data_IF_357432868435
#
_entry.id   IF_357432868435
#
_cell.length_a   1.000
_cell.length_b   1.000
_cell.length_c   1.000
_cell.angle_alpha   90.00
_cell.angle_beta   90.00
_cell.angle_gamma   90.00
#
_symmetry.space_group_name_H-M   'P 1'
#
loop_
_entity.id
_entity.type
_entity.pdbx_description
1 polymer ?
#
# COMPACT_ATOMS: atom_id res chain seq x y z
N UNK A 1 -31.03 47.01 38.36
CA UNK A 1 -30.51 47.82 38.34
C UNK A 1 -29.21 47.86 37.35
N UNK A 2 -29.72 48.95 36.74
CA UNK A 2 -28.64 48.61 34.90
C UNK A 2 -27.29 49.68 35.04
N UNK A 3 -26.22 48.87 35.49
CA UNK A 3 -25.44 49.30 35.19
C UNK A 3 -24.92 49.89 34.31
N UNK A 4 -25.12 51.57 34.01
CA UNK A 4 -24.56 51.86 33.02
C UNK A 4 -22.93 52.35 32.75
N UNK A 5 -22.65 50.62 31.79
CA UNK A 5 -21.04 50.92 31.29
C UNK A 5 -21.36 52.26 30.64
N UNK A 6 -19.73 52.69 30.83
CA UNK A 6 -19.76 53.61 29.72
C UNK A 6 -19.81 53.51 28.26
N UNK A 7 -19.54 54.42 27.51
CA UNK A 7 -19.62 54.06 26.01
C UNK A 7 -18.65 52.60 25.39
N UNK A 8 -17.33 53.52 26.15
CA UNK A 8 -16.61 52.51 26.05
C UNK A 8 -16.50 51.11 26.64
N UNK A 9 -17.53 50.77 27.52
CA UNK A 9 -17.73 49.40 27.91
C UNK A 9 -19.12 48.50 27.16
N UNK A 10 -19.77 49.27 26.66
CA UNK A 10 -20.81 48.87 25.70
C UNK A 10 -20.16 48.37 24.33
N UNK A 11 -19.19 49.50 23.97
CA UNK A 11 -18.51 49.19 22.98
C UNK A 11 -17.80 47.65 23.08
N UNK A 12 -16.95 47.61 24.07
CA UNK A 12 -16.37 46.53 24.31
C UNK A 12 -16.98 44.83 24.62
N UNK A 13 -18.36 45.04 25.04
CA UNK A 13 -19.12 44.28 24.48
C UNK A 13 -20.07 43.26 23.98
N UNK A 14 -19.92 44.47 22.48
CA UNK A 14 -20.23 44.52 21.70
C UNK A 14 -18.77 43.77 20.88
N UNK A 15 -17.58 44.18 20.72
CA UNK A 15 -16.77 43.42 20.57
C UNK A 15 -15.79 42.12 20.72
N UNK A 16 -16.29 41.99 22.46
CA UNK A 16 -15.61 40.82 22.55
C UNK A 16 -16.69 39.33 21.72
N UNK A 17 -17.28 39.18 21.91
CA UNK A 17 -17.56 37.86 21.37
C UNK A 17 -16.88 37.89 19.14
N UNK A 18 -16.75 39.24 19.11
CA UNK A 18 -15.53 39.32 17.73
C UNK A 18 -14.53 38.73 18.10
N UNK A 19 -13.59 39.43 19.23
CA UNK A 19 -12.35 38.59 19.88
C UNK A 19 -12.36 37.52 20.04
N UNK A 20 -13.46 36.78 20.80
CA UNK A 20 -13.44 35.23 21.05
C UNK A 20 -13.24 34.72 19.43
N UNK A 21 -14.14 34.77 19.01
CA UNK A 21 -14.07 34.31 17.51
C UNK A 21 -12.91 34.53 16.96
N UNK A 22 -12.02 35.01 16.77
CA UNK A 22 -11.01 35.21 15.86
C UNK A 22 -9.70 34.76 17.18
N UNK A 23 -9.89 34.37 18.11
CA UNK A 23 -9.13 33.78 19.77
C UNK A 23 -9.05 31.91 18.85
N UNK A 24 -10.42 32.21 19.18
CA UNK A 24 -10.98 30.68 18.44
C UNK A 24 -10.28 30.31 17.08
N UNK A 25 -10.42 31.21 16.14
CA UNK A 25 -9.78 30.54 15.02
C UNK A 25 -9.03 30.60 14.88
N UNK A 26 -7.77 31.35 15.51
CA UNK A 26 -6.40 31.84 15.82
C UNK A 26 -5.68 29.92 16.26
N UNK A 27 -6.20 30.16 17.13
CA UNK A 27 -5.89 28.83 18.29
C UNK A 27 -6.80 27.57 17.27
N UNK A 28 -7.85 27.29 16.17
CA UNK A 28 -8.04 26.44 15.70
C UNK A 28 -7.12 26.24 14.82
N UNK A 29 -6.83 27.18 13.47
CA UNK A 29 -5.63 27.29 12.29
C UNK A 29 -4.29 26.93 13.02
N UNK A 30 -4.12 27.32 14.01
CA UNK A 30 -2.61 27.02 14.84
C UNK A 30 -2.86 25.51 14.75
N UNK A 31 -3.28 24.34 15.65
CA UNK A 31 -3.83 23.32 15.24
C UNK A 31 -4.25 22.32 14.33
N UNK A 32 -5.12 23.38 13.54
CA UNK A 32 -5.33 22.53 12.27
C UNK A 32 -3.46 22.52 11.30
N UNK A 33 -3.01 23.81 11.55
CA UNK A 33 -1.78 23.63 10.55
C UNK A 33 -0.81 22.82 11.50
N UNK A 34 -0.77 22.09 12.76
CA UNK A 34 -0.29 21.35 13.41
C UNK A 34 -0.44 20.09 12.99
N UNK A 35 -1.79 19.34 12.40
CA UNK A 35 -1.97 18.15 12.66
C UNK A 35 -1.91 18.26 11.27
N UNK A 36 -1.97 19.31 9.81
CA UNK A 36 -1.19 18.92 8.58
C UNK A 36 0.02 18.76 8.23
N UNK A 37 0.68 19.13 9.51
CA UNK A 37 2.45 18.82 9.49
C UNK A 37 2.62 17.52 9.99
N UNK A 38 1.34 16.65 10.39
CA UNK A 38 1.73 15.48 10.58
C UNK A 38 0.56 14.68 8.79
N UNK A 39 0.63 15.48 8.19
CA UNK A 39 -0.70 15.21 7.06
C UNK A 39 -0.09 13.85 6.20
N UNK A 40 1.17 13.19 6.34
CA UNK A 40 1.50 12.05 5.87
C UNK A 40 0.95 11.09 6.89
N UNK A 41 -0.07 9.87 6.20
CA UNK A 41 -0.38 9.26 7.01
C UNK A 41 0.54 8.19 7.86
N UNK A 42 0.44 7.40 9.16
CA UNK A 42 1.54 7.25 9.94
C UNK A 42 1.48 6.08 9.33
N UNK A 43 0.87 4.77 8.70
CA UNK A 43 1.29 3.68 7.76
C UNK A 43 2.07 4.28 6.48
N UNK A 44 1.66 4.94 5.82
CA UNK A 44 2.14 5.35 4.75
C UNK A 44 3.86 5.90 4.87
N UNK A 45 3.83 6.46 6.06
CA UNK A 45 5.23 6.98 6.80
C UNK A 45 6.08 5.36 6.94
N UNK A 46 5.80 4.49 7.36
CA UNK A 46 6.35 2.79 7.61
C UNK A 46 6.76 2.95 6.33
N UNK A 47 6.12 2.84 4.97
CA UNK A 47 6.35 2.34 3.62
C UNK A 47 7.21 3.69 2.93
N UNK A 48 7.46 4.80 3.56
CA UNK A 48 7.95 5.64 2.60
C UNK A 48 9.56 5.38 2.67
N UNK A 49 10.38 5.67 1.63
CA UNK A 49 11.64 5.23 1.19
C UNK A 49 11.92 3.88 0.52
N UNK A 50 10.50 3.20 0.91
CA UNK A 50 11.50 1.15 0.73
C UNK A 50 10.89 1.00 -0.33
N UNK A 51 11.32 -0.02 -1.02
CA UNK A 51 10.62 -0.49 -2.26
C UNK A 51 9.56 -1.33 -2.76
N UNK A 52 8.36 -1.34 -2.92
CA UNK A 52 7.21 -1.32 -3.03
C UNK A 52 6.65 -2.02 -4.96
N UNK A 53 5.97 -2.91 -4.45
CA UNK A 53 4.79 -2.79 -5.78
C UNK A 53 3.26 -2.30 -5.17
N UNK A 54 2.79 -1.59 -6.17
CA UNK A 54 1.49 -0.58 -5.94
C UNK A 54 0.40 -0.66 -6.53
N UNK A 55 -0.40 -1.52 -6.29
CA UNK A 55 -1.54 -2.29 -7.04
C UNK A 55 -2.54 -1.62 -7.20
N UNK A 56 -2.77 -0.92 -8.40
CA UNK A 56 -4.33 0.45 -9.40
C UNK A 56 -4.65 -0.40 -10.34
N UNK A 57 -6.02 -0.10 -9.97
CA UNK A 57 -6.76 -1.12 -10.69
C UNK A 57 -6.24 -2.28 -11.28
N UNK A 58 -5.84 -2.66 -12.40
CA UNK A 58 -5.25 -3.83 -13.43
C UNK A 58 -3.70 -3.48 -13.64
N UNK A 59 -2.92 -2.40 -12.81
CA UNK A 59 -1.76 -2.32 -13.40
C UNK A 59 -1.02 -2.68 -11.74
N UNK A 60 0.61 -2.93 -11.52
CA UNK A 60 1.03 -3.02 -10.08
C UNK A 60 2.67 -2.04 -10.99
N UNK A 61 2.99 -0.81 -10.18
CA UNK A 61 3.76 -0.74 -10.04
C UNK A 61 4.89 -1.05 -9.20
N UNK A 62 6.27 -1.07 -9.66
CA UNK A 62 7.35 -1.43 -8.60
C UNK A 62 8.25 -0.07 -8.55
N UNK A 63 8.72 0.09 -7.41
CA UNK A 63 9.70 1.36 -7.73
C UNK A 63 10.29 1.91 -5.88
N UNK A 64 10.68 2.76 -5.71
CA UNK A 64 11.05 3.37 -4.05
C UNK A 64 9.91 4.60 -4.08
N UNK A 65 8.65 3.99 -2.80
CA UNK A 65 7.55 4.85 -2.75
C UNK A 65 8.01 5.97 -1.96
N UNK A 66 7.52 6.86 -2.55
CA UNK A 66 7.76 8.77 -1.92
C UNK A 66 6.65 9.24 -1.70
N UNK A 67 6.32 9.97 -0.44
CA UNK A 67 5.08 10.38 0.04
C UNK A 67 5.03 11.69 0.41
N UNK A 68 5.27 12.81 -0.97
CA UNK A 68 5.49 14.29 0.10
C UNK A 68 4.52 14.87 0.52
N UNK A 69 4.65 15.95 1.51
CA UNK A 69 3.85 15.94 2.40
C UNK A 69 2.56 17.34 1.89
N UNK A 70 1.71 17.23 2.58
CA UNK A 70 0.61 18.09 1.83
C UNK A 70 -0.26 17.30 0.62
N UNK A 71 0.53 15.86 0.50
CA UNK A 71 -0.15 15.38 -0.67
C UNK A 71 -1.93 15.12 -0.81
N UNK A 72 -2.39 15.25 0.37
CA UNK A 72 -3.35 14.73 1.17
C UNK A 72 -3.95 13.18 0.90
N UNK A 73 -2.62 12.27 1.27
CA UNK A 73 -2.62 11.27 1.32
C UNK A 73 -2.14 10.21 -0.12
N UNK A 74 -1.67 11.38 -1.30
CA UNK A 74 -1.59 11.27 -3.01
C UNK A 74 0.82 10.99 -2.01
N UNK A 75 0.76 10.51 -3.52
CA UNK A 75 2.29 9.69 -3.22
C UNK A 75 2.66 9.30 -4.52
N UNK A 76 4.06 8.87 -4.97
CA UNK A 76 4.59 8.60 -6.26
C UNK A 76 5.49 7.92 -6.08
N UNK A 77 5.64 6.84 -6.93
CA UNK A 77 6.38 5.17 -6.99
C UNK A 77 7.72 5.36 -7.91
N UNK A 78 8.74 5.94 -7.63
CA UNK A 78 9.51 6.38 -8.45
C UNK A 78 10.80 4.83 -8.74
N UNK A 79 10.39 4.48 -10.12
CA UNK A 79 11.01 3.58 -10.89
C UNK A 79 12.38 3.33 -10.25
N UNK A 80 13.01 2.41 -10.34
CA UNK A 80 14.18 2.34 -9.56
C UNK A 80 14.80 1.13 -11.09
N UNK A 81 16.67 0.97 -11.05
CA UNK A 81 17.34 -0.04 -11.63
C UNK A 81 16.44 -0.18 -13.57
N UNK A 82 16.22 -1.07 -13.97
CA UNK A 82 15.37 -1.52 -15.23
C UNK A 82 14.03 -1.00 -15.32
N UNK A 83 13.70 -0.77 -14.77
CA UNK A 83 12.20 -0.04 -14.66
C UNK A 83 11.78 1.33 -15.18
N UNK A 84 12.96 1.64 -16.15
CA UNK A 84 12.75 3.13 -16.81
C UNK A 84 12.20 2.86 -17.65
N UNK A 85 11.26 3.38 -18.70
CA UNK A 85 10.57 4.28 -19.23
C UNK A 85 11.12 4.42 -20.93
N UNK A 86 11.34 4.40 -21.76
CA UNK A 86 12.05 5.51 -22.61
C UNK A 86 13.36 5.96 -22.09
N UNK A 87 14.64 5.17 -22.05
CA UNK A 87 15.45 5.64 -21.21
C UNK A 87 16.28 6.73 -22.08
N UNK A 88 15.91 6.34 -23.20
CA UNK A 88 16.81 7.30 -24.39
C UNK A 88 16.33 8.54 -24.31
N UNK A 89 15.02 8.93 -24.38
CA UNK A 89 14.13 10.07 -24.28
C UNK A 89 14.28 11.04 -23.61
N UNK A 90 14.47 10.64 -22.10
CA UNK A 90 15.52 11.26 -20.58
C UNK A 90 16.74 11.84 -21.00
N UNK A 91 17.20 11.19 -21.89
CA UNK A 91 19.01 11.41 -22.23
C UNK A 91 18.99 12.42 -23.31
N UNK A 92 17.68 12.43 -24.14
CA UNK A 92 17.54 13.60 -25.51
C UNK A 92 17.23 14.61 -25.21
N UNK A 93 16.17 14.51 -23.46
CA UNK A 93 15.78 15.62 -23.11
C UNK A 93 17.17 16.70 -22.51
N UNK A 94 18.17 15.79 -21.89
CA UNK A 94 19.19 17.09 -21.39
C UNK A 94 20.14 17.06 -22.52
N UNK A 95 20.65 16.47 -24.00
CA UNK A 95 20.63 16.92 -24.85
C UNK A 95 20.17 18.34 -25.53
N UNK A 96 19.03 18.20 -25.64
CA UNK A 96 18.34 19.71 -26.03
C UNK A 96 17.82 20.83 -25.44
N UNK A 97 17.99 20.50 -24.12
CA UNK A 97 18.42 21.41 -22.73
C UNK A 97 20.17 22.53 -22.61
N UNK A 98 20.60 21.13 -23.52
CA UNK A 98 22.39 21.78 -23.77
C UNK A 98 22.28 22.47 -24.60
N UNK A 99 21.77 22.09 -25.89
CA UNK A 99 21.74 23.00 -27.06
C UNK A 99 21.01 24.08 -27.11
N UNK A 100 19.56 24.28 -25.79
CA UNK A 100 18.91 25.49 -25.93
C UNK A 100 19.12 26.54 -25.38
N UNK A 101 20.45 26.02 -24.50
CA UNK A 101 20.73 26.78 -23.12
C UNK A 101 22.46 27.09 -23.31
N UNK A 102 23.03 26.28 -23.94
CA UNK A 102 24.49 26.22 -23.85
C UNK A 102 24.79 26.03 -22.38
N UNK A 103 24.25 25.62 -21.85
CA UNK A 103 24.59 24.74 -20.29
C UNK A 103 25.53 23.86 -20.16
N UNK A 104 27.06 23.19 -19.91
CA UNK A 104 27.69 21.87 -20.29
C UNK A 104 26.91 21.03 -19.07
N UNK A 105 26.58 21.45 -17.88
CA UNK A 105 25.82 20.36 -17.23
C UNK A 105 24.98 19.90 -17.02
N UNK A 106 24.17 20.30 -18.35
CA UNK A 106 23.42 18.36 -18.97
C UNK A 106 23.90 18.19 -19.85
N UNK A 107 24.99 18.56 -20.62
CA UNK A 107 25.71 17.80 -21.67
C UNK A 107 26.75 16.36 -20.18
N UNK A 108 27.20 17.29 -19.57
CA UNK A 108 27.58 16.06 -18.53
C UNK A 108 27.11 15.37 -17.70
N UNK A 109 25.47 15.57 -17.46
CA UNK A 109 24.60 15.04 -16.95
C UNK A 109 24.50 14.14 -17.52
N UNK A 110 23.94 14.36 -19.08
CA UNK A 110 23.35 12.88 -20.44
C UNK A 110 24.65 11.95 -20.46
N UNK A 111 25.55 12.20 -20.48
CA UNK A 111 26.50 11.46 -20.28
C UNK A 111 26.84 10.74 -18.76
N UNK A 112 26.83 11.26 -18.04
CA UNK A 112 26.55 9.99 -17.02
C UNK A 112 25.49 9.40 -16.84
N UNK A 113 23.68 9.48 -17.12
CA UNK A 113 23.41 9.11 -17.58
C UNK A 113 23.20 8.03 -18.41
N UNK A 114 23.43 8.36 -19.64
CA UNK A 114 23.78 7.71 -20.58
C UNK A 114 25.07 6.08 -20.24
N UNK A 115 25.70 6.15 -19.36
CA UNK A 115 26.70 5.33 -19.01
C UNK A 115 26.17 4.60 -17.78
N UNK A 116 25.06 5.07 -16.83
CA UNK A 116 24.30 4.43 -16.03
C UNK A 116 23.35 3.49 -16.42
N UNK A 117 22.37 4.20 -17.78
CA UNK A 117 21.71 3.12 -18.52
C UNK A 117 22.02 1.95 -19.09
N UNK A 118 23.32 2.33 -19.99
CA UNK A 118 24.16 0.87 -20.78
C UNK A 118 24.54 0.20 -19.55
N UNK A 119 25.23 0.53 -18.48
CA UNK A 119 25.69 -0.60 -17.17
C UNK A 119 24.39 -1.54 -16.68
N UNK A 120 23.22 -0.98 -16.91
CA UNK A 120 22.37 -1.84 -16.46
C UNK A 120 21.58 -2.62 -17.87
N UNK A 121 22.06 -2.27 -19.26
CA UNK A 121 21.37 -2.83 -20.35
C UNK A 121 19.73 -2.41 -20.35
N UNK A 122 19.74 -1.04 -20.31
CA UNK A 122 18.45 -0.61 -20.92
C UNK A 122 18.71 -0.06 -22.15
N UNK A 123 19.82 0.56 -22.41
CA UNK A 123 20.03 0.64 -23.65
C UNK A 123 21.38 0.20 -24.39
N UNK A 124 21.22 -0.24 -25.39
CA UNK A 124 22.29 -0.47 -26.46
C UNK A 124 23.66 0.27 -26.01
N UNK A 125 24.84 -0.79 -25.63
CA UNK A 125 25.76 -0.14 -25.21
C UNK A 125 26.76 0.86 -26.37
N UNK A 126 26.73 0.28 -27.36
CA UNK A 126 27.02 1.01 -28.46
C UNK A 126 26.75 2.40 -29.11
N UNK A 127 25.46 2.93 -28.07
CA UNK A 127 25.06 4.42 -28.40
C UNK A 127 25.76 5.47 -27.57
N UNK A 128 25.84 6.16 -28.93
CA UNK A 128 27.07 7.10 -28.05
C UNK A 128 26.17 8.88 -27.87
N UNK A 129 26.92 9.73 -27.13
CA UNK A 129 25.71 11.01 -26.93
C UNK A 129 25.44 11.54 -28.54
N UNK A 130 26.25 11.65 -28.95
CA UNK A 130 26.01 11.96 -30.62
C UNK A 130 24.96 11.22 -31.81
N UNK A 131 24.58 9.75 -31.12
CA UNK A 131 23.70 9.10 -31.71
C UNK A 131 22.19 9.10 -31.13
N UNK A 132 22.16 10.21 -30.08
CA UNK A 132 21.40 10.43 -29.03
C UNK A 132 19.73 11.39 -30.43
N UNK A 133 18.85 11.34 -30.88
CA UNK A 133 17.95 11.98 -31.80
C UNK A 133 16.93 12.31 -31.03
N UNK A 134 17.19 13.77 -30.87
CA UNK A 134 15.91 14.21 -30.20
C UNK A 134 14.77 14.94 -31.36
N UNK A 135 13.84 14.02 -30.74
CA UNK A 135 12.78 13.34 -30.71
C UNK A 135 11.16 14.25 -30.35
N UNK A 136 10.43 14.89 -30.72
CA UNK A 136 9.12 15.02 -30.15
C UNK A 136 7.89 14.33 -30.03
N UNK A 137 8.40 13.55 -31.20
CA UNK A 137 7.06 12.25 -31.26
C UNK A 137 7.67 10.81 -30.63
N UNK A 138 8.72 11.04 -29.89
CA UNK A 138 9.37 9.89 -29.35
C UNK A 138 8.27 9.55 -28.03
N UNK A 139 7.91 8.35 -27.35
CA UNK A 139 7.27 8.76 -26.17
C UNK A 139 8.17 9.17 -25.02
N UNK A 140 7.47 10.15 -24.19
CA UNK A 140 8.42 10.52 -22.97
C UNK A 140 9.02 9.58 -22.13
N UNK A 141 9.97 9.99 -21.41
CA UNK A 141 10.40 9.51 -20.44
C UNK A 141 9.35 8.79 -19.41
N UNK A 142 9.76 7.76 -18.80
CA UNK A 142 8.61 7.19 -17.49
C UNK A 142 9.75 6.93 -16.57
N UNK A 143 10.06 7.92 -15.38
CA UNK A 143 11.10 7.18 -14.23
C UNK A 143 9.73 7.25 -13.10
N UNK A 144 8.43 7.57 -13.12
CA UNK A 144 7.80 7.61 -11.93
C UNK A 144 6.23 7.66 -12.44
N UNK A 145 5.64 6.97 -10.76
CA UNK A 145 3.87 7.12 -10.92
C UNK A 145 3.62 7.93 -9.88
N UNK A 146 3.16 8.85 -10.22
CA UNK A 146 2.36 10.00 -9.22
C UNK A 146 0.69 9.69 -9.11
N UNK A 147 0.44 8.79 -7.55
CA UNK A 147 -0.98 9.02 -7.53
C UNK A 147 -1.60 9.75 -6.53
N UNK A 148 -2.56 10.42 -7.22
CA UNK A 148 -3.04 11.44 -6.58
C UNK A 148 -4.41 10.83 -5.79
N UNK A 149 -5.31 11.54 -4.66
CA UNK A 149 -6.24 11.67 -4.21
C UNK A 149 -6.98 10.69 -4.91
N UNK A 150 -7.59 11.35 -5.36
CA UNK A 150 -8.49 10.98 -6.22
C UNK A 150 -8.65 9.47 -7.21
N UNK A 151 -6.92 9.29 -7.46
CA UNK A 151 -7.13 7.69 -7.74
C UNK A 151 -6.87 6.49 -6.57
N UNK A 152 -6.99 6.73 -5.13
CA UNK A 152 -6.91 5.97 -4.08
C UNK A 152 -7.91 5.30 -4.21
N UNK A 153 -9.35 5.51 -4.60
CA UNK A 153 -10.40 4.84 -4.60
C UNK A 153 -9.90 3.52 -5.46
N UNK A 154 -9.01 3.25 -6.26
CA UNK A 154 -8.46 1.97 -7.34
C UNK A 154 -7.01 1.51 -6.58
N UNK A 155 -6.30 1.54 -5.69
CA UNK A 155 -5.75 1.61 -4.88
C UNK A 155 -5.74 0.44 -4.26
N UNK A 156 -5.52 -0.92 -4.73
CA UNK A 156 -5.72 -2.25 -4.21
C UNK A 156 -4.58 -2.33 -3.13
N UNK A 157 -3.70 -2.35 -2.87
CA UNK A 157 -2.49 -2.75 -2.00
C UNK A 157 -1.27 -1.76 -2.32
N UNK A 158 -0.38 -1.68 -1.28
CA UNK A 158 1.18 -1.49 -1.66
C UNK A 158 1.61 -3.23 -0.83
N UNK A 159 2.19 -3.35 -1.35
CA UNK A 159 3.12 -4.41 -1.01
C UNK A 159 4.65 -4.30 -0.94
N UNK A 160 5.25 -5.06 -0.33
CA UNK A 160 6.84 -5.79 0.01
C UNK A 160 7.07 -7.46 -0.37
N UNK A 161 7.50 -7.89 -1.56
CA UNK A 161 7.92 -9.30 -1.46
C UNK A 161 8.86 -9.41 -0.69
N UNK A 162 8.89 -9.91 0.21
CA UNK A 162 10.50 -10.82 1.19
C UNK A 162 11.00 -11.26 0.27
N UNK A 163 11.06 -11.87 -0.68
CA UNK A 163 11.68 -12.91 -1.66
C UNK A 163 12.94 -11.29 -2.77
N UNK A 164 11.77 -10.30 -2.76
CA UNK A 164 12.51 -9.84 -3.38
C UNK A 164 13.32 -8.73 -3.10
N UNK A 165 13.51 -8.65 -2.15
CA UNK A 165 14.11 -7.45 -0.73
C UNK A 165 15.92 -8.35 -0.69
N UNK A 166 16.50 -6.98 -0.61
CA UNK A 166 17.81 -7.29 -0.94
C UNK A 166 18.32 -7.14 1.00
N UNK A 167 19.40 -8.61 1.25
CA UNK A 167 19.64 -8.72 2.24
C UNK A 167 19.69 -7.73 3.31
N UNK A 168 19.79 -5.77 2.87
CA UNK A 168 20.06 -5.01 4.09
C UNK A 168 18.41 -4.11 4.10
N UNK A 169 17.73 -4.58 3.15
CA UNK A 169 16.27 -4.69 3.36
C UNK A 169 15.53 -5.35 4.45
N UNK A 170 15.94 -7.01 4.43
CA UNK A 170 15.58 -8.24 4.98
C UNK A 170 16.02 -7.88 6.62
N UNK A 171 17.03 -7.12 6.72
CA UNK A 171 17.74 -7.00 8.06
C UNK A 171 16.90 -6.10 8.80
N UNK A 172 16.78 -4.61 8.27
CA UNK A 172 15.77 -3.81 8.69
C UNK A 172 14.22 -4.46 9.08
N UNK A 173 13.58 -4.91 7.71
CA UNK A 173 12.47 -5.80 8.44
C UNK A 173 12.53 -6.32 9.89
N UNK A 174 13.37 -7.20 9.58
CA UNK A 174 13.82 -8.32 11.18
C UNK A 174 13.63 -7.56 12.58
N UNK A 175 14.46 -6.09 11.96
CA UNK A 175 14.43 -5.54 13.73
C UNK A 175 12.72 -4.44 13.75
N UNK A 176 12.11 -4.02 12.90
CA UNK A 176 11.27 -3.74 12.76
C UNK A 176 10.36 -4.98 13.16
N UNK A 177 10.13 -6.48 12.57
CA UNK A 177 8.89 -7.28 13.59
C UNK A 177 9.78 -7.53 14.89
N UNK A 178 10.74 -7.62 15.25
CA UNK A 178 11.32 -8.06 16.77
C UNK A 178 10.95 -7.03 17.41
N UNK A 179 11.22 -5.57 17.00
CA UNK A 179 10.45 -4.28 17.89
C UNK A 179 8.90 -4.23 18.16
N UNK A 180 8.30 -4.47 17.00
CA UNK A 180 7.11 -4.87 17.31
C UNK A 180 6.40 -6.08 18.21
N UNK A 181 7.14 -6.96 18.48
CA UNK A 181 6.59 -8.21 19.71
C UNK A 181 7.21 -7.31 20.73
N UNK A 182 8.02 -6.90 20.72
CA UNK A 182 8.82 -6.08 22.28
C UNK A 182 8.32 -4.89 22.28
N UNK A 183 6.81 -4.35 22.78
CA UNK A 183 6.22 -3.05 22.86
C UNK A 183 7.76 -1.92 23.56
N UNK A 184 8.44 -0.84 22.88
CA UNK A 184 9.33 -0.10 22.93
C UNK A 184 8.33 0.69 23.83
N UNK A 185 9.06 1.33 25.04
CA UNK A 185 8.11 2.01 25.64
C UNK A 185 8.01 3.90 24.82
N UNK A 186 9.18 3.75 24.26
CA UNK A 186 8.74 5.39 23.82
C UNK A 186 8.19 5.66 22.63
N UNK A 187 8.08 4.12 21.83
CA UNK A 187 7.04 3.97 20.62
C UNK A 187 5.18 4.16 21.17
N UNK A 188 4.98 3.60 22.28
CA UNK A 188 4.38 3.65 23.00
C UNK A 188 3.37 5.47 23.12
N UNK A 189 4.95 5.77 23.95
CA UNK A 189 4.55 7.29 24.17
C UNK A 189 4.07 8.55 22.92
N UNK A 190 4.77 8.37 21.92
CA UNK A 190 4.52 9.12 20.38
C UNK A 190 3.09 8.69 19.75
N UNK A 191 3.07 7.20 19.44
CA UNK A 191 1.52 6.74 19.75
C UNK A 191 0.06 7.71 20.76
N UNK A 192 0.55 7.74 21.64
CA UNK A 192 -0.10 8.17 22.65
C UNK A 192 -0.59 10.30 21.90
N UNK A 193 0.69 10.47 22.23
CA UNK A 193 0.36 11.64 21.79
C UNK A 193 -0.23 12.13 20.11
N UNK A 194 -0.11 11.17 19.37
CA UNK A 194 -0.74 11.06 18.08
C UNK A 194 -1.98 11.08 18.08
N UNK A 195 -2.35 9.75 19.51
CA UNK A 195 -4.04 9.55 19.34
C UNK A 195 -4.53 10.32 20.35
N UNK A 196 -3.78 11.40 21.12
CA UNK A 196 -4.40 12.53 21.68
C UNK A 196 -4.47 13.76 20.21
N UNK A 197 -3.68 13.99 19.68
CA UNK A 197 -3.92 14.97 18.74
C UNK A 197 -4.85 15.00 18.04
N UNK A 198 -4.99 13.12 17.59
CA UNK A 198 -6.29 13.20 16.64
C UNK A 198 -7.47 13.36 17.55
N UNK A 199 -7.74 12.86 18.45
CA UNK A 199 -9.03 12.51 19.43
C UNK A 199 -8.97 14.61 19.50
N UNK A 200 -8.01 15.35 19.78
CA UNK A 200 -8.91 16.62 19.61
C UNK A 200 -9.22 17.06 18.58
N UNK A 201 -8.45 16.98 17.75
CA UNK A 201 -8.85 17.09 16.26
C UNK A 201 -10.51 16.53 15.57
N UNK A 202 -10.90 15.37 16.01
CA UNK A 202 -12.22 14.86 16.07
C UNK A 202 -13.05 15.89 16.98
N UNK A 203 -12.54 15.71 18.51
CA UNK A 203 -13.40 16.99 19.30
C UNK A 203 -13.30 18.01 18.84
N UNK A 204 -12.65 18.94 18.23
CA UNK A 204 -12.72 19.86 17.86
C UNK A 204 -13.90 20.09 16.02
N UNK A 205 -13.44 19.20 15.57
CA UNK A 205 -14.42 19.45 14.48
C UNK A 205 -16.12 18.47 14.86
N UNK A 206 -16.22 17.94 15.43
CA UNK A 206 -17.99 17.82 16.59
C UNK A 206 -18.21 18.37 16.96
N UNK A 207 -17.34 19.72 17.68
CA UNK A 207 -17.69 20.91 18.52
C UNK A 207 -18.08 22.17 17.28
N UNK A 208 -17.03 22.21 16.48
CA UNK A 208 -17.34 22.99 15.46
C UNK A 208 -18.92 22.69 14.51
N UNK A 209 -19.01 21.41 14.34
CA UNK A 209 -20.92 21.04 13.82
C UNK A 209 -21.82 21.22 14.53
N UNK A 210 -21.62 21.39 16.19
CA UNK A 210 -22.36 21.21 16.75
C UNK A 210 -22.68 22.75 17.18
N UNK A 211 -22.06 23.79 17.13
CA UNK A 211 -21.84 25.02 17.28
C UNK A 211 -22.28 26.16 16.10
N UNK A 212 -22.16 25.47 15.21
CA UNK A 212 -22.93 26.28 13.63
C UNK A 212 -24.41 26.45 13.77
N UNK A 213 -25.14 25.65 13.89
CA UNK A 213 -26.53 25.87 14.11
C UNK A 213 -27.13 26.52 14.50
N UNK A 214 -27.09 27.34 15.59
CA UNK A 214 -27.32 28.23 16.50
C UNK A 214 -27.03 30.10 15.56
N UNK A 215 -25.68 29.59 15.18
CA UNK A 215 -24.65 31.03 15.33
C UNK A 215 -25.17 31.15 13.41
N UNK A 216 -25.16 30.31 12.67
CA UNK A 216 -25.03 30.17 11.33
C UNK A 216 -26.93 31.31 10.81
N UNK A 217 -27.44 30.88 11.78
CA UNK A 217 -29.10 31.74 11.67
C UNK A 217 -28.80 33.24 11.63
N UNK A 218 -27.86 33.55 12.44
CA UNK A 218 -27.40 35.44 12.63
C UNK A 218 -26.52 36.10 11.64
N UNK A 219 -25.85 35.23 10.54
CA UNK A 219 -24.90 35.64 9.45
C UNK A 219 -25.59 35.93 8.34
N UNK A 220 -25.11 36.98 7.98
CA UNK A 220 -24.47 37.28 6.27
C UNK A 220 -24.57 35.60 5.13
N UNK A 221 -25.46 36.43 3.85
CA UNK A 221 -25.12 34.77 2.71
C UNK A 221 -24.10 34.58 2.94
N UNK A 222 -23.43 35.76 2.55
CA UNK A 222 -21.73 35.12 1.92
C UNK A 222 -20.81 34.80 3.05
N UNK A 223 -21.09 35.32 4.28
CA UNK A 223 -20.37 34.41 5.68
C UNK A 223 -20.65 33.20 5.74
N UNK A 224 -22.05 32.54 5.61
CA UNK A 224 -22.86 31.41 5.57
C UNK A 224 -21.65 30.52 4.65
N UNK A 225 -22.02 31.27 3.46
CA UNK A 225 -21.27 29.86 2.57
C UNK A 225 -19.66 29.91 2.39
N UNK A 226 -19.01 30.76 3.03
CA UNK A 226 -17.54 30.28 3.61
C UNK A 226 -17.57 29.57 4.87
N UNK A 227 -18.50 29.78 5.47
CA UNK A 227 -18.77 29.25 7.07
C UNK A 227 -18.70 27.50 6.30
N UNK A 228 -20.12 27.13 5.34
CA UNK A 228 -20.25 25.97 5.13
C UNK A 228 -19.18 25.43 4.61
N UNK A 229 -18.45 25.99 3.73
CA UNK A 229 -17.22 26.00 2.67
C UNK A 229 -16.47 25.18 3.50
N UNK A 230 -15.67 26.11 4.41
CA UNK A 230 -14.98 25.64 5.61
C UNK A 230 -15.47 24.22 6.35
N UNK A 231 -16.61 24.27 7.22
CA UNK A 231 -17.05 22.98 7.79
C UNK A 231 -17.41 22.10 6.87
N UNK A 232 -17.31 21.77 5.40
CA UNK A 232 -17.38 21.14 4.46
C UNK A 232 -15.75 20.43 4.10
N UNK A 233 -14.96 21.29 4.10
CA UNK A 233 -13.68 21.12 4.41
C UNK A 233 -13.31 20.22 5.58
N UNK A 234 -13.38 21.02 6.44
CA UNK A 234 -13.37 20.32 8.04
C UNK A 234 -13.84 18.95 8.06
N UNK A 235 -14.92 18.79 7.55
CA UNK A 235 -16.04 17.55 7.75
C UNK A 235 -15.11 16.43 6.96
N UNK A 236 -14.83 16.73 5.45
CA UNK A 236 -14.01 15.97 4.37
C UNK A 236 -12.81 15.73 4.81
N UNK A 237 -12.46 16.10 6.33
CA UNK A 237 -11.10 16.05 6.72
C UNK A 237 -11.19 15.40 7.59
N UNK A 238 -12.46 15.17 8.42
CA UNK A 238 -12.98 14.15 9.66
C UNK A 238 -13.75 12.98 9.59
N UNK A 239 -13.67 12.41 7.85
CA UNK A 239 -14.18 10.21 7.98
C UNK A 239 -12.80 9.56 8.77
N UNK A 240 -13.16 9.52 9.65
CA UNK A 240 -12.73 8.09 10.24
C UNK A 240 -12.37 8.51 11.71
N UNK A 241 -13.04 7.46 12.62
CA UNK A 241 -11.96 7.62 13.73
C UNK A 241 -11.07 7.18 13.70
N UNK A 242 -9.89 7.87 13.93
CA UNK A 242 -8.23 7.83 13.98
C UNK A 242 -7.59 7.00 14.63
N UNK A 243 -8.51 6.78 16.01
CA UNK A 243 -8.19 5.39 17.10
C UNK A 243 -9.58 4.73 16.59
N UNK A 244 -8.89 3.18 16.76
CA UNK A 244 -9.75 2.02 16.98
C UNK A 244 -9.06 0.97 18.15
N UNK A 245 -9.89 0.72 19.56
CA UNK A 245 -9.37 0.23 20.41
C UNK A 245 -9.25 -0.83 19.97
N UNK A 246 -9.82 -1.41 19.23
CA UNK A 246 -9.71 -3.10 18.80
C UNK A 246 -8.15 -3.67 17.67
N UNK A 247 -8.15 -2.30 17.29
CA UNK A 247 -6.80 -2.16 16.40
C UNK A 247 -5.65 -2.12 17.03
N UNK A 248 -5.87 -1.55 18.02
CA UNK A 248 -4.74 -0.78 18.85
C UNK A 248 -3.74 -2.13 20.04
N UNK A 249 -5.01 -2.67 20.52
CA UNK A 249 -4.97 -4.05 20.75
C UNK A 249 -4.04 -5.06 20.27
N UNK A 250 -4.64 -4.61 18.83
CA UNK A 250 -4.16 -6.03 18.22
C UNK A 250 -2.81 -5.85 17.40
N UNK A 251 -2.24 -4.71 17.63
CA UNK A 251 -0.43 -4.53 16.84
C UNK A 251 0.59 -4.81 17.71
N UNK A 252 1.58 -5.71 17.29
CA UNK A 252 2.58 -6.73 17.27
C UNK A 252 1.89 -8.18 18.13
N UNK A 253 0.51 -7.99 16.97
CA UNK A 253 -0.14 -9.72 17.67
C UNK A 253 -0.05 -10.30 15.97
N UNK A 254 -0.77 -11.43 16.36
CA UNK A 254 -1.15 -12.63 15.33
C UNK A 254 -2.18 -12.14 14.51
N UNK A 255 -2.87 -11.40 13.34
CA UNK A 255 -4.48 -10.81 13.03
C UNK A 255 -4.58 -11.71 11.87
N UNK A 256 -6.12 -11.99 12.17
CA UNK A 256 -6.81 -12.92 10.65
C UNK A 256 -7.55 -11.59 9.97
N UNK A 257 -6.80 -11.33 8.66
CA UNK A 257 -7.43 -9.99 8.09
C UNK A 257 -8.30 -10.97 6.85
N UNK A 258 -9.49 -10.32 6.59
CA UNK A 258 -10.25 -10.31 4.98
C UNK A 258 -9.94 -9.69 4.04
N UNK A 259 -9.51 -9.84 3.22
CA UNK A 259 -9.34 -8.88 2.22
C UNK A 259 -10.48 -8.99 0.67
N UNK A 260 -10.72 -8.12 0.19
CA UNK A 260 -11.29 -7.96 -1.15
C UNK A 260 -10.20 -7.71 -2.09
N UNK A 261 -9.89 -8.93 -2.59
CA UNK A 261 -8.21 -8.92 -3.68
C UNK A 261 -8.31 -8.28 -5.01
N UNK A 262 -7.08 -7.87 -5.58
CA UNK A 262 -7.58 -7.24 -6.82
C UNK A 262 -7.70 -8.21 -7.99
N UNK A 263 -8.70 -9.54 -7.57
CA UNK A 263 -9.07 -10.28 -8.64
C UNK A 263 -10.44 -10.76 -8.68
N UNK A 264 -11.27 -9.86 -7.39
CA UNK A 264 -12.44 -9.72 -6.49
C UNK A 264 -12.73 -10.84 -6.33
N UNK A 265 -12.15 -11.84 -5.78
CA UNK A 265 -12.50 -12.59 -4.65
C UNK A 265 -11.98 -12.52 -3.06
N UNK A 266 -12.85 -12.90 -2.34
CA UNK A 266 -12.65 -12.58 -1.00
C UNK A 266 -11.74 -13.50 -0.44
N UNK A 267 -10.78 -12.77 0.19
CA UNK A 267 -9.73 -13.74 0.24
C UNK A 267 -9.15 -13.56 2.27
N UNK A 268 -9.14 -14.69 2.89
CA UNK A 268 -8.55 -14.34 4.25
C UNK A 268 -6.83 -14.59 4.27
N UNK A 269 -6.43 -13.97 4.91
CA UNK A 269 -4.94 -13.88 5.02
C UNK A 269 -4.84 -13.57 6.58
N UNK A 270 -3.70 -14.07 7.20
CA UNK A 270 -3.08 -13.87 8.22
C UNK A 270 -1.26 -13.04 8.31
N UNK A 271 -1.07 -12.71 9.63
CA UNK A 271 0.42 -11.86 9.70
C UNK A 271 0.02 -11.11 10.56
N UNK A 272 1.00 -10.33 11.26
CA UNK A 272 1.82 -9.70 11.83
C UNK A 272 0.76 -8.43 11.61
N UNK A 273 -0.04 -7.56 12.85
CA UNK A 273 -0.57 -6.26 12.91
C UNK A 273 0.70 -5.40 13.21
N UNK A 274 1.40 -4.42 12.09
CA UNK A 274 2.21 -3.27 12.71
C UNK A 274 1.53 -2.22 12.77
N UNK A 275 0.87 -1.26 12.09
CA UNK A 275 -0.02 -0.15 12.47
C UNK A 275 -0.95 -0.26 11.70
N UNK A 276 -2.11 0.50 12.18
CA UNK A 276 -3.00 1.01 11.54
C UNK A 276 -3.62 2.03 11.09
N UNK A 277 -4.57 3.02 10.45
CA UNK A 277 -4.52 4.60 10.35
C UNK A 277 -5.97 4.58 10.35
N UNK A 278 -7.08 5.46 10.08
CA UNK A 278 -8.82 5.75 9.49
C UNK A 278 -8.62 5.13 7.65
N UNK A 279 -7.43 5.32 7.19
CA UNK A 279 -7.41 4.80 6.03
C UNK A 279 -6.51 3.15 5.33
N UNK A 280 -5.35 3.06 6.10
CA UNK A 280 -4.82 1.74 5.51
C UNK A 280 -4.72 0.89 7.01
N UNK A 281 -3.80 -0.32 6.76
CA UNK A 281 -4.01 -1.16 7.41
C UNK A 281 -2.26 -1.80 7.24
N UNK A 282 -1.36 -1.66 8.09
CA UNK A 282 -0.06 -2.45 7.54
C UNK A 282 0.35 -4.02 8.03
N UNK A 283 0.34 -4.64 7.75
CA UNK A 283 0.41 -6.56 8.23
C UNK A 283 1.78 -7.10 7.51
N UNK A 284 2.45 -6.99 8.32
CA UNK A 284 3.76 -7.91 7.97
C UNK A 284 3.48 -9.37 8.27
N UNK A 285 4.33 -9.92 7.23
CA UNK A 285 4.43 -11.47 7.50
C UNK A 285 3.45 -12.57 6.65
N UNK A 286 2.94 -11.57 5.69
CA UNK A 286 2.03 -12.26 5.31
C UNK A 286 2.33 -12.81 3.74
N UNK A 287 1.56 -14.33 3.87
CA UNK A 287 1.49 -14.90 2.89
C UNK A 287 0.68 -15.27 1.65
N UNK A 288 0.76 -13.95 0.51
CA UNK A 288 0.01 -12.78 0.05
C UNK A 288 0.18 -14.15 -1.40
N UNK A 289 -1.17 -14.26 -1.96
CA UNK A 289 -0.94 -15.35 -3.24
C UNK A 289 -1.93 -14.41 -4.33
N UNK A 290 -0.44 -14.60 -5.31
CA UNK A 290 0.13 -13.80 -6.10
C UNK A 290 -0.69 -14.61 -7.61
N UNK A 291 -1.51 -14.29 -8.18
CA UNK A 291 -2.45 -14.51 -9.26
C UNK A 291 -1.52 -15.28 -10.69
N UNK A 292 -1.37 -16.36 -11.13
CA UNK A 292 -0.46 -16.30 -12.67
C UNK A 292 -1.13 -17.23 -13.51
N UNK A 293 -1.19 -16.69 -14.85
CA UNK A 293 -1.42 -17.67 -15.75
C UNK A 293 -0.14 -18.01 -16.79
N UNK A 294 0.01 -19.42 -16.43
CA UNK A 294 1.11 -20.14 -17.54
C UNK A 294 0.35 -20.39 -19.18
N UNK A 295 1.12 -19.77 -20.15
CA UNK A 295 0.78 -20.20 -21.20
C UNK A 295 1.47 -21.73 -21.83
N UNK A 296 0.62 -22.61 -22.36
CA UNK A 296 0.94 -24.24 -22.59
C UNK A 296 1.67 -24.34 -23.50
N UNK A 297 2.10 -25.24 -24.95
CA UNK A 297 2.44 -26.05 -25.51
C UNK A 297 2.86 -26.93 -25.68
N UNK A 298 2.22 -27.97 -25.33
CA UNK A 298 2.82 -29.64 -25.38
C UNK A 298 2.84 -29.82 -24.29
N UNK A 299 4.11 -29.25 -23.71
CA UNK A 299 5.19 -29.81 -21.86
C UNK A 299 5.63 -28.55 -21.77
N UNK A 300 5.56 -27.75 -22.82
CA UNK A 300 6.45 -26.54 -22.48
C UNK A 300 5.74 -25.52 -22.09
N UNK A 301 6.11 -24.50 -20.93
CA UNK A 301 5.32 -23.05 -20.44
C UNK A 301 6.18 -22.18 -21.47
N UNK A 302 5.36 -21.90 -22.38
CA UNK A 302 6.15 -20.96 -23.13
C UNK A 302 6.07 -19.38 -22.40
N UNK A 303 5.44 -18.61 -21.67
CA UNK A 303 5.29 -17.70 -20.53
C UNK A 303 4.30 -17.93 -19.66
N UNK A 304 4.57 -17.66 -18.66
CA UNK A 304 3.81 -16.88 -17.78
C UNK A 304 3.44 -15.51 -17.15
N UNK A 305 2.42 -15.15 -17.02
CA UNK A 305 1.99 -14.05 -16.83
C UNK A 305 1.12 -13.43 -15.76
N UNK A 306 1.58 -12.34 -15.15
CA UNK A 306 0.62 -12.30 -13.60
C UNK A 306 -0.75 -11.63 -14.12
N UNK A 307 -1.87 -11.87 -13.06
CA UNK A 307 -3.28 -10.99 -13.39
C UNK A 307 -3.33 -9.45 -14.18
N UNK A 308 -2.20 -9.12 -13.72
CA UNK A 308 -1.97 -7.85 -13.36
C UNK A 308 -0.89 -7.08 -14.50
N UNK A 309 -0.88 -5.96 -15.01
CA UNK A 309 0.29 -5.58 -16.15
C UNK A 309 1.49 -5.16 -14.76
N UNK A 310 2.37 -5.56 -15.34
CA UNK A 310 3.67 -4.79 -14.39
C UNK A 310 4.54 -3.62 -14.84
N UNK A 311 4.81 -3.04 -13.67
CA UNK A 311 5.68 -1.39 -14.34
C UNK A 311 6.70 -1.32 -13.58
N UNK A 312 7.97 -0.82 -13.84
CA UNK A 312 8.82 -0.45 -13.21
C UNK A 312 9.95 -1.44 -12.52
N UNK A 313 9.66 -2.69 -13.18
CA UNK A 313 10.24 -4.26 -12.96
C UNK A 313 11.01 -3.94 -11.51
N UNK A 314 10.82 -4.77 -10.36
CA UNK A 314 10.90 -6.63 -10.89
C UNK A 314 10.37 -7.41 -10.06
N UNK A 315 9.80 -8.42 -10.06
CA UNK A 315 8.71 -9.70 -9.83
C UNK A 315 10.12 -10.93 -10.68
N UNK A 316 10.68 -11.62 -10.27
CA UNK A 316 11.86 -12.37 -11.34
C UNK A 316 10.85 -13.64 -11.21
N UNK A 317 9.38 -13.90 -10.78
CA UNK A 317 9.23 -14.99 -10.02
C UNK A 317 8.58 -15.52 -11.50
N UNK A 318 8.27 -15.14 -12.23
CA UNK A 318 8.01 -15.48 -14.12
C UNK A 318 8.73 -16.30 -14.60
N UNK A 319 10.66 -15.98 -13.97
CA UNK A 319 11.43 -16.57 -14.60
C UNK A 319 11.36 -17.79 -14.00
N UNK A 320 10.96 -18.02 -12.70
CA UNK A 320 11.45 -19.72 -11.97
C UNK A 320 10.19 -20.16 -12.84
N UNK A 321 10.91 -21.66 -12.75
CA UNK A 321 9.80 -22.61 -13.85
C UNK A 321 9.60 -23.40 -12.32
N UNK A 322 7.96 -23.18 -12.26
CA UNK A 322 7.25 -23.38 -11.39
C UNK A 322 6.84 -24.72 -11.26
N UNK A 323 6.39 -25.68 -12.31
CA UNK A 323 5.64 -26.75 -12.50
C UNK A 323 6.58 -27.45 -14.06
N UNK A 324 6.83 -28.40 -13.72
CA UNK A 324 6.82 -29.15 -14.97
C UNK A 324 5.63 -30.13 -15.53
N UNK A 325 5.81 -30.19 -16.50
CA UNK A 325 3.98 -30.90 -17.51
C UNK A 325 4.86 -31.95 -18.30
N UNK A 326 3.62 -33.06 -17.78
CA UNK A 326 3.85 -35.00 -18.53
C UNK A 326 2.89 -34.69 -19.38
N UNK A 327 2.55 -34.82 -20.35
CA UNK A 327 1.79 -35.43 -21.13
C UNK A 327 1.42 -37.18 -21.20
N UNK A 328 0.39 -37.70 -20.58
CA UNK A 328 -0.06 -39.44 -20.59
C UNK A 328 -0.95 -39.48 -21.76
N UNK A 329 -0.85 -40.60 -22.45
CA UNK A 329 -2.15 -40.71 -23.63
C UNK A 329 -3.19 -40.59 -23.08
N UNK A 330 -4.44 -40.49 -24.27
CA UNK A 330 -5.49 -39.67 -23.91
C UNK A 330 -6.00 -38.45 -23.27
N UNK A 331 -5.10 -38.02 -23.94
CA UNK A 331 -4.74 -36.42 -23.37
C UNK A 331 -5.04 -35.41 -21.85
N UNK A 332 -4.19 -36.27 -20.96
CA UNK A 332 -4.39 -36.57 -20.04
C UNK A 332 -2.58 -35.35 -19.32
N UNK A 333 -3.26 -34.23 -19.02
CA UNK A 333 -1.94 -33.52 -18.63
C UNK A 333 -1.77 -33.72 -17.19
N UNK A 334 -0.68 -34.33 -16.51
CA UNK A 334 0.12 -33.99 -15.20
C UNK A 334 1.09 -32.90 -15.21
N UNK A 335 0.54 -31.94 -14.28
CA UNK A 335 1.33 -30.80 -13.78
C UNK A 335 1.97 -30.74 -12.55
N UNK A 336 2.86 -31.18 -12.36
CA UNK A 336 3.82 -31.03 -10.70
C UNK A 336 4.52 -29.70 -10.20
N UNK A 337 4.57 -29.44 -8.89
CA UNK A 337 4.86 -28.62 -8.36
C UNK A 337 6.33 -28.61 -8.41
N UNK A 338 7.25 -27.72 -9.17
CA UNK A 338 8.86 -28.05 -9.44
C UNK A 338 9.24 -27.00 -8.03
N UNK A 339 8.15 -26.14 -7.57
CA UNK A 339 9.04 -24.63 -6.78
C UNK A 339 8.86 -25.03 -5.33
N UNK A 340 9.62 -24.09 -4.48
CA UNK A 340 10.20 -24.95 -3.50
C UNK A 340 8.63 -24.44 -2.11
N UNK A 341 7.44 -24.05 -2.40
CA UNK A 341 6.54 -23.41 -1.52
C UNK A 341 5.16 -24.26 -2.60
N UNK A 342 4.01 -24.10 -1.58
CA UNK A 342 2.90 -24.98 -2.28
C UNK A 342 2.53 -23.90 -3.25
N UNK A 343 1.64 -24.43 -4.31
CA UNK A 343 0.84 -24.04 -5.60
C UNK A 343 -0.05 -24.72 -5.42
N UNK A 344 -1.31 -23.27 -6.03
CA UNK A 344 -2.79 -23.67 -6.32
C UNK A 344 -2.65 -24.16 -7.46
N UNK A 345 -3.16 -25.11 -8.14
CA UNK A 345 -3.41 -24.80 -9.73
C UNK A 345 -5.57 -24.83 -9.27
N UNK A 346 -5.53 -23.87 -9.98
CA UNK A 346 -7.03 -23.00 -9.87
C UNK A 346 -8.05 -24.04 -10.94
N UNK A 347 -7.46 -23.54 -12.53
CA UNK A 347 -7.96 -24.00 -13.00
C UNK A 347 -7.07 -23.92 -14.57
N UNK A 348 -7.24 -25.16 -15.75
CA UNK A 348 -7.23 -25.12 -17.05
C UNK A 348 -8.02 -24.60 -18.24
N UNK A 349 -7.59 -23.51 -18.77
CA UNK A 349 -8.62 -22.80 -19.75
C UNK A 349 -8.06 -23.19 -21.26
N UNK A 350 -8.95 -23.47 -22.40
CA UNK A 350 -8.47 -24.25 -23.68
C UNK A 350 -9.72 -23.52 -25.09
N UNK A 351 -9.58 -22.96 -25.63
CA UNK A 351 -10.79 -22.07 -26.25
C UNK A 351 -11.49 -21.79 -25.12
N UNK A 352 -13.01 -21.83 -25.76
CA UNK A 352 -14.18 -21.75 -24.66
C UNK A 352 -14.52 -22.58 -23.52
N UNK A 353 -13.40 -24.11 -23.34
CA UNK A 353 -13.63 -24.53 -21.97
C UNK A 353 -12.71 -24.44 -20.88
N UNK A 354 -13.48 -24.30 -19.93
CA UNK A 354 -12.51 -24.69 -18.24
C UNK A 354 -12.88 -25.58 -17.68
N UNK A 355 -11.36 -25.81 -17.21
CA UNK A 355 -11.62 -27.54 -16.42
C UNK A 355 -11.10 -26.98 -15.03
N UNK A 356 -11.85 -27.21 -14.20
CA UNK A 356 -11.78 -26.36 -12.64
C UNK A 356 -10.97 -27.64 -12.17
N UNK A 357 -9.91 -27.18 -11.42
CA UNK A 357 -9.22 -27.96 -10.62
C UNK A 357 -8.67 -27.63 -8.61
N UNK A 358 -8.97 -26.46 -8.85
CA UNK A 358 -9.10 -26.30 -7.07
C UNK A 358 -7.65 -27.20 -6.62
N UNK A 359 -6.62 -27.61 -6.66
CA UNK A 359 -5.65 -28.36 -5.79
C UNK A 359 -4.59 -27.32 -5.62
N UNK A 360 -4.53 -27.44 -3.98
CA UNK A 360 -2.82 -27.18 -3.56
C UNK A 360 -2.06 -28.24 -3.86
N UNK A 361 -0.84 -27.87 -4.66
CA UNK A 361 0.18 -29.15 -4.82
C UNK A 361 1.26 -28.52 -3.88
N UNK A 362 2.26 -29.41 -3.23
CA UNK A 362 3.06 -29.24 -2.05
C UNK A 362 4.24 -29.71 -3.21
N UNK A 363 5.58 -28.76 -2.72
CA UNK A 363 6.63 -29.14 -3.35
C UNK A 363 6.77 -30.69 -3.93
N UNK A 364 6.75 -30.91 -5.48
CA UNK A 364 7.05 -32.63 -5.46
C UNK A 364 5.64 -33.32 -5.77
N UNK A 365 4.41 -32.57 -5.70
CA UNK A 365 3.41 -33.35 -5.93
C UNK A 365 2.66 -33.03 -7.10
N UNK A 366 1.47 -33.54 -7.79
CA UNK A 366 1.30 -33.97 -8.95
C UNK A 366 0.05 -33.86 -8.72
N UNK A 367 -0.77 -33.20 -10.25
CA UNK A 367 -2.41 -33.35 -10.34
C UNK A 367 -2.36 -33.54 -11.94
N UNK A 368 -3.48 -34.61 -11.74
CA UNK A 368 -3.70 -34.75 -13.18
C UNK A 368 -4.95 -34.30 -13.84
N UNK A 369 -5.12 -33.74 -15.22
CA UNK A 369 -6.55 -32.79 -16.19
C UNK A 369 -6.50 -34.05 -16.99
N UNK A 370 -7.79 -34.01 -17.23
CA UNK A 370 -8.22 -35.01 -18.15
C UNK A 370 -8.72 -33.83 -19.18
N UNK A 371 -8.65 -34.19 -20.79
CA UNK A 371 -8.88 -34.06 -22.06
C UNK A 371 -8.71 -32.68 -22.40
N UNK A 372 -7.31 -32.14 -22.21
CA UNK A 372 -6.60 -30.78 -22.15
C UNK A 372 -5.77 -31.27 -23.60
N UNK A 373 -6.36 -30.01 -24.54
CA UNK A 373 -5.60 -29.86 -25.97
C UNK A 373 -3.83 -29.61 -25.63
N UNK A 374 -2.75 -29.81 -26.57
CA UNK A 374 -1.38 -29.26 -26.71
C UNK A 374 -1.26 -28.04 -26.17
N UNK A 375 -2.28 -26.75 -26.69
CA UNK A 375 -2.05 -25.46 -26.21
C UNK A 375 -3.16 -25.54 -25.12
N UNK A 376 -2.96 -24.92 -23.94
CA UNK A 376 -4.05 -24.31 -22.83
C UNK A 376 -3.08 -22.94 -22.24
N UNK A 377 -3.94 -22.68 -21.03
CA UNK A 377 -3.72 -21.84 -20.18
C UNK A 377 -3.69 -22.60 -18.78
N UNK A 378 -2.72 -22.62 -18.20
CA UNK A 378 -2.68 -22.87 -16.41
C UNK A 378 -3.21 -21.76 -15.70
N UNK A 379 -4.42 -21.47 -15.07
CA UNK A 379 -4.42 -20.41 -13.95
C UNK A 379 -4.32 -21.14 -12.43
N UNK A 380 -2.95 -20.37 -11.85
CA UNK A 380 -2.79 -20.71 -10.86
C UNK A 380 -1.86 -19.97 -9.30
N UNK A 381 -2.32 -19.82 -8.37
CA UNK A 381 -1.57 -19.11 -7.10
C UNK A 381 -0.32 -19.71 -6.73
N UNK A 382 0.38 -18.78 -6.61
CA UNK A 382 1.72 -18.67 -5.69
C UNK A 382 1.82 -17.89 -4.38
N UNK A 383 2.68 -18.69 -3.13
CA UNK A 383 2.22 -17.93 -1.91
C UNK A 383 3.63 -17.15 -1.97
N UNK A 384 3.95 -15.70 -1.87
CA UNK A 384 4.93 -15.11 -1.67
C UNK A 384 4.95 -14.31 0.04
N UNK A 385 5.80 -14.78 0.42
CA UNK A 385 5.76 -13.99 1.91
C UNK A 385 6.53 -12.50 2.00
N UNK A 386 5.20 -11.43 2.26
CA UNK A 386 5.07 -10.29 2.02
C UNK A 386 4.70 -9.39 2.86
N UNK A 387 5.27 -8.22 2.51
CA UNK A 387 4.65 -6.89 4.59
C UNK A 387 3.75 -6.24 3.15
N UNK A 388 2.32 -6.26 3.75
CA UNK A 388 1.15 -5.40 2.83
C UNK A 388 0.45 -4.24 3.67
N UNK A 389 0.34 -3.20 2.84
CA UNK A 389 -0.38 -2.28 3.18
C UNK A 389 -1.72 -2.29 2.31
N UNK A 390 -2.26 -2.26 3.31
CA UNK A 390 -4.32 -2.53 2.69
C UNK A 390 -5.13 -0.99 2.66
N UNK A 391 -5.61 -0.74 2.01
CA UNK A 391 -6.98 0.56 2.42
C UNK A 391 -7.88 -0.39 3.04
N UNK A 392 -8.16 0.21 4.08
CA UNK A 392 -9.20 0.16 4.93
C UNK A 392 -10.45 -0.60 4.18
N UNK A 393 -11.18 0.32 3.20
CA UNK A 393 -12.05 -0.04 2.20
C UNK A 393 -12.06 -1.12 0.86
N UNK A 394 -10.69 -1.79 1.38
CA UNK A 394 -10.36 -3.77 0.97
C UNK A 394 -10.16 -4.69 1.62
N UNK A 395 -9.91 -4.17 3.06
CA UNK A 395 -9.45 -4.73 4.04
C UNK A 395 -9.74 -5.00 5.63
N UNK A 396 -10.90 -5.88 6.35
CA UNK A 396 -10.94 -5.25 7.54
C UNK A 396 -10.26 -6.74 8.14
N UNK A 397 -9.74 -6.46 9.51
CA UNK A 397 -9.32 -7.22 10.46
C UNK A 397 -10.21 -7.66 11.46
N UNK A 398 -10.56 -8.99 11.19
CA UNK A 398 -11.75 -10.00 11.47
C UNK A 398 -11.48 -10.87 12.95
N UNK A 399 -10.08 -10.88 13.63
CA UNK A 399 -9.71 -11.27 14.53
C UNK A 399 -8.20 -11.74 14.97
N UNK A 400 -8.05 -12.18 15.99
CA UNK A 400 -6.57 -12.57 16.14
C UNK A 400 -6.62 -14.14 15.71
N UNK A 401 -4.98 -14.52 15.34
CA UNK A 401 -4.97 -15.97 15.21
C UNK A 401 -4.30 -16.50 16.39
N UNK A 402 -3.72 -15.06 17.36
CA UNK A 402 -3.19 -16.32 18.64
C UNK A 402 -4.02 -15.51 19.87
N UNK A 403 -3.34 -16.67 20.77
CA UNK A 403 -3.72 -16.21 22.18
C UNK A 403 -3.31 -14.69 22.73
N UNK A 404 -3.86 -14.26 23.27
CA UNK A 404 -3.12 -12.92 24.15
C UNK A 404 -2.93 -13.82 25.36
N UNK A 405 -1.60 -13.13 25.82
CA UNK A 405 -0.59 -14.30 27.09
C UNK A 405 -1.40 -14.34 27.83
N UNK A 406 -2.58 -13.43 28.35
CA UNK A 406 -2.88 -13.88 29.67
C UNK A 406 -4.16 -14.76 29.10
N UNK A 407 -4.63 -14.94 28.28
CA UNK A 407 -5.42 -16.16 27.92
C UNK A 407 -4.89 -17.16 27.47
N UNK A 408 -3.93 -17.14 26.75
CA UNK A 408 -3.23 -18.58 26.53
C UNK A 408 -2.82 -19.35 27.82
N UNK A 409 -2.62 -18.40 28.99
CA UNK A 409 -1.86 -18.71 30.11
C UNK A 409 -3.26 -19.74 30.66
N UNK A 410 -4.22 -19.30 30.40
CA UNK A 410 -5.60 -20.25 31.15
C UNK A 410 -6.15 -21.03 30.29
N UNK A 411 -5.57 -21.02 28.74
CA UNK A 411 -5.85 -22.09 28.26
C UNK A 411 -5.50 -23.05 28.04
N UNK A 412 -3.75 -22.98 28.39
CA UNK A 412 -2.75 -23.94 28.73
C UNK A 412 -3.19 -24.92 29.85
N UNK A 413 -3.54 -23.82 31.05
CA UNK A 413 -3.72 -24.29 32.39
C UNK A 413 -4.95 -25.35 32.69
N UNK A 414 -6.10 -25.20 31.47
CA UNK A 414 -7.27 -26.27 31.16
C UNK A 414 -6.60 -26.94 30.94
N UNK A 415 -5.88 -27.52 29.23
CA UNK A 415 -5.42 -28.14 28.93
C UNK A 415 -4.79 -29.67 29.80
N UNK A 416 -3.90 -28.44 31.14
CA UNK A 416 -3.22 -29.36 31.78
C UNK A 416 -4.02 -30.20 32.74
N UNK A 417 -5.40 -29.56 33.00
CA UNK A 417 -6.20 -30.41 34.04
C UNK A 417 -7.11 -31.53 33.11
N UNK A 418 -7.30 -30.92 32.13
CA UNK A 418 -7.75 -32.30 31.06
C UNK A 418 -7.26 -33.14 30.94
N UNK A 419 -5.58 -33.27 30.37
CA UNK A 419 -4.56 -34.49 30.26
C UNK A 419 -4.57 -35.17 31.88
N UNK A 420 -4.82 -34.29 33.05
CA UNK A 420 -5.14 -34.95 34.49
C UNK A 420 -6.12 -35.89 34.53
N UNK A 421 -7.00 -35.42 33.95
CA UNK A 421 -8.81 -36.02 34.23
C UNK A 421 -8.29 -37.37 33.34
N UNK A 422 -7.52 -37.24 32.32
CA UNK A 422 -7.83 -38.10 31.00
C UNK A 422 -6.57 -39.25 31.76
N UNK A 423 -5.75 -38.83 32.24
CA UNK A 423 -4.84 -40.25 32.81
C UNK A 423 -5.07 -40.48 34.60
N UNK A 424 -6.71 -40.32 35.38
CA UNK A 424 -6.75 -40.65 36.49
C UNK A 424 -8.10 -41.61 35.98
N UNK A 425 -8.63 -41.36 35.07
CA UNK A 425 -9.72 -42.42 34.26
C UNK A 425 -8.91 -43.07 33.25
#
# INVERSE_FOLDING_TARGET
>A
MQENLTPVGQALQSIMPLIYLMAIGIVASILFSIVDMFSIDRVLKLVKGRRVFVFLGKEAHYGRLETPPRSKGGFEVFYTDSGIENPLSLVAFLVENYHETGNKKFLEKAEILLQYLKDRGMIDPEITIEDVKINSWAPPSRVSRKVYSNELGDLWMIISFVDEMTEEEKLRRWKELSDLYSKPFLKSATRRIYNALSYVKDKVAAALSSSTGVLMSSLPADLRKAVEEAQTKALGAAVGQSYDPLLENSIGRLVTVRVDDVDGERKYYQGVLGEYSDRYVYVLDVDYRLQLTAEVSGTEVRRVVPVVQFFGERLDVAGERHFELFRGDDGVLEIKNLWRRPIKVEKVTFGDKEVSVGRVLFPGESVEVRGVPETCSIHYEIALESDVVWPRSKAVIVGLGDYPPRILQSVLEGLKIKNLVKRVI
#
